data_IF_633467621990
#
_entry.id   IF_633467621990
#
_cell.length_a   1.000
_cell.length_b   1.000
_cell.length_c   1.000
_cell.angle_alpha   90.00
_cell.angle_beta   90.00
_cell.angle_gamma   90.00
#
_symmetry.space_group_name_H-M   'P 1'
#
loop_
_entity.id
_entity.type
_entity.pdbx_description
1 polymer ?
#
# COMPACT_ATOMS: atom_id res chain seq x y z
N UNK A 1 -28.66 -14.71 9.76
CA UNK A 1 -27.58 -14.20 10.34
C UNK A 1 -27.57 -13.07 11.53
N UNK A 2 -27.08 -13.63 12.37
CA UNK A 2 -26.54 -12.58 13.46
C UNK A 2 -25.71 -11.48 13.01
N UNK A 3 -26.30 -10.45 13.74
CA UNK A 3 -26.04 -8.91 13.63
C UNK A 3 -24.91 -8.38 14.78
N UNK A 4 -24.77 -9.41 15.29
CA UNK A 4 -23.48 -8.88 15.90
C UNK A 4 -21.54 -8.72 15.63
N UNK A 5 -21.69 -8.78 14.16
CA UNK A 5 -20.36 -9.02 13.51
C UNK A 5 -19.32 -7.59 13.76
N UNK A 6 -18.41 -7.54 13.91
CA UNK A 6 -17.56 -6.52 14.09
C UNK A 6 -17.79 -5.46 13.23
N UNK A 7 -17.44 -6.08 11.76
CA UNK A 7 -18.04 -5.17 10.51
C UNK A 7 -19.37 -4.80 10.48
N UNK A 8 -20.23 -4.93 11.00
CA UNK A 8 -21.30 -4.48 10.92
C UNK A 8 -22.01 -3.39 12.11
N UNK A 9 -21.04 -3.30 13.49
CA UNK A 9 -21.05 -2.19 14.22
C UNK A 9 -21.05 -0.82 13.60
N UNK A 10 -22.09 0.19 13.59
CA UNK A 10 -21.38 1.58 13.76
C UNK A 10 -20.26 2.17 14.51
N UNK A 11 -19.11 2.47 13.80
CA UNK A 11 -18.13 3.34 13.90
C UNK A 11 -17.95 4.34 14.95
N UNK A 12 -18.24 4.27 16.13
CA UNK A 12 -17.87 4.94 17.47
C UNK A 12 -16.23 5.19 17.92
N UNK A 13 -16.44 6.56 17.68
CA UNK A 13 -14.90 6.91 18.50
C UNK A 13 -14.62 6.65 19.89
N UNK A 14 -13.47 5.88 19.66
CA UNK A 14 -13.25 6.14 21.19
C UNK A 14 -13.06 6.66 22.30
N UNK A 15 -13.04 6.38 23.76
CA UNK A 15 -12.49 7.92 24.24
C UNK A 15 -11.52 7.46 24.54
N UNK A 16 -10.28 8.44 25.00
CA UNK A 16 -9.21 8.27 25.32
C UNK A 16 -8.74 8.07 26.56
N UNK A 17 -7.87 7.23 26.78
CA UNK A 17 -7.60 6.45 28.24
C UNK A 17 -6.78 8.07 29.14
N UNK A 18 -6.95 7.93 30.25
CA UNK A 18 -6.56 8.43 31.56
C UNK A 18 -4.76 8.00 31.32
N UNK A 19 -3.95 9.11 31.54
CA UNK A 19 -2.69 8.65 31.94
C UNK A 19 -2.17 9.96 32.62
N UNK A 20 -1.42 9.04 33.61
CA UNK A 20 -0.74 9.74 34.75
C UNK A 20 -0.55 10.82 33.71
N UNK A 21 -0.04 12.30 34.68
CA UNK A 21 0.93 13.68 33.69
C UNK A 21 1.97 13.32 33.53
N UNK A 22 2.89 12.63 34.22
CA UNK A 22 4.12 12.24 33.55
C UNK A 22 4.25 11.40 32.03
N UNK A 23 3.03 10.60 31.93
CA UNK A 23 2.89 9.80 30.56
C UNK A 23 2.14 10.71 29.89
N UNK A 24 1.05 11.39 29.82
CA UNK A 24 0.81 12.56 29.65
C UNK A 24 1.65 13.07 28.52
N UNK A 25 2.81 14.03 28.92
CA UNK A 25 3.89 14.64 28.47
C UNK A 25 5.20 13.96 27.19
N UNK A 26 4.76 12.46 26.89
CA UNK A 26 5.28 11.43 26.34
C UNK A 26 4.66 11.32 25.04
N UNK A 27 3.32 11.39 25.40
CA UNK A 27 2.54 11.54 23.98
C UNK A 27 2.58 12.62 23.07
N UNK A 28 2.31 12.21 21.77
CA UNK A 28 2.94 13.03 20.70
C UNK A 28 1.36 13.41 20.06
N UNK A 29 0.86 12.04 19.81
CA UNK A 29 -0.34 11.78 18.94
C UNK A 29 -1.33 11.16 20.49
N UNK A 30 -2.79 11.30 19.66
CA UNK A 30 -3.98 10.58 20.67
C UNK A 30 -4.03 9.10 20.58
N UNK A 31 -3.36 8.62 19.75
CA UNK A 31 -2.56 7.24 19.42
C UNK A 31 -2.33 6.75 20.30
N UNK A 32 -0.68 7.59 20.90
CA UNK A 32 0.83 7.19 21.75
C UNK A 32 -0.87 7.02 23.17
N UNK A 33 -1.75 7.93 23.25
CA UNK A 33 -2.14 7.95 24.64
C UNK A 33 -2.68 6.21 24.98
N UNK A 34 -3.46 5.66 23.76
CA UNK A 34 -3.63 4.19 23.65
C UNK A 34 -1.87 3.08 24.19
N UNK A 35 -0.86 3.46 23.60
CA UNK A 35 -0.13 3.00 23.22
C UNK A 35 0.71 2.64 25.18
N UNK A 36 0.62 4.16 25.76
CA UNK A 36 0.85 4.10 26.62
C UNK A 36 0.30 3.39 27.74
N UNK A 37 -1.08 4.01 27.47
CA UNK A 37 -2.26 3.01 28.23
C UNK A 37 -1.67 1.81 28.92
N UNK A 38 -1.34 1.00 27.73
CA UNK A 38 -1.26 -0.11 27.54
C UNK A 38 0.27 -0.95 28.00
N UNK A 39 1.15 -0.06 27.59
CA UNK A 39 1.97 -0.42 28.33
C UNK A 39 2.73 -0.13 29.90
N UNK A 40 1.66 0.94 30.49
CA UNK A 40 1.61 1.43 31.84
C UNK A 40 1.22 -0.04 32.68
N UNK A 41 -0.25 -0.56 31.84
CA UNK A 41 -0.97 -1.55 32.74
C UNK A 41 -0.11 -3.02 32.81
N UNK A 42 0.77 -2.74 31.41
CA UNK A 42 1.59 -4.24 31.64
C UNK A 42 3.15 -4.11 32.76
N UNK A 43 3.41 -2.84 32.86
CA UNK A 43 4.76 -2.33 33.71
C UNK A 43 5.76 -2.04 32.76
N UNK A 44 6.00 -1.72 31.48
CA UNK A 44 6.29 -1.22 30.34
C UNK A 44 6.16 0.00 30.19
N UNK A 45 7.57 0.51 29.38
CA UNK A 45 8.01 1.66 29.19
C UNK A 45 8.17 1.87 27.62
N UNK A 46 8.20 3.25 26.71
CA UNK A 46 8.62 3.58 25.57
C UNK A 46 9.86 2.75 25.16
N UNK A 47 9.98 2.48 23.86
CA UNK A 47 11.37 1.67 23.84
C UNK A 47 12.21 3.36 23.37
N UNK A 48 13.44 3.30 23.68
CA UNK A 48 14.79 4.12 23.08
C UNK A 48 14.40 4.95 21.09
N UNK A 49 14.25 6.17 21.26
CA UNK A 49 14.23 5.97 19.98
C UNK A 49 15.71 5.95 19.04
N UNK A 50 15.84 4.83 18.09
CA UNK A 50 17.06 4.72 17.22
C UNK A 50 17.70 5.57 16.91
N UNK A 51 18.87 5.82 16.73
CA UNK A 51 19.98 6.32 16.06
C UNK A 51 19.80 6.83 15.20
N UNK A 52 20.31 8.19 14.94
CA UNK A 52 20.23 9.05 13.52
C UNK A 52 20.46 7.97 11.90
N UNK A 53 21.79 6.76 12.31
CA UNK A 53 21.85 5.97 11.35
C UNK A 53 20.80 4.74 10.83
N UNK A 54 20.36 4.72 11.90
CA UNK A 54 19.20 3.56 12.18
C UNK A 54 18.35 4.15 11.48
N UNK A 55 17.59 4.86 12.02
CA UNK A 55 16.41 5.89 11.29
C UNK A 55 16.57 5.81 9.75
N UNK A 56 17.95 6.57 8.93
CA UNK A 56 18.05 7.04 8.17
C UNK A 56 18.11 5.64 6.93
N UNK A 57 18.59 4.20 7.50
CA UNK A 57 18.37 3.44 6.98
C UNK A 57 16.96 2.31 6.64
N UNK A 58 16.36 2.48 8.03
CA UNK A 58 14.61 1.89 8.02
C UNK A 58 14.18 2.56 7.33
N UNK A 59 13.95 3.79 6.97
CA UNK A 59 12.73 4.64 6.05
C UNK A 59 13.18 4.85 4.59
N UNK A 60 15.09 4.40 4.51
CA UNK A 60 14.56 3.96 2.95
C UNK A 60 14.45 2.63 2.17
N UNK A 61 14.97 1.70 3.26
CA UNK A 61 13.67 0.06 3.18
C UNK A 61 12.27 0.22 3.64
N UNK A 62 11.88 1.00 4.30
CA UNK A 62 10.55 0.55 4.28
C UNK A 62 9.51 1.66 3.23
N UNK A 63 10.76 2.73 3.02
CA UNK A 63 9.59 3.84 2.00
C UNK A 63 10.30 3.53 0.45
N UNK A 64 11.66 3.08 -0.03
CA UNK A 64 11.88 3.25 -0.90
C UNK A 64 12.11 1.28 -1.18
N UNK A 65 12.22 0.69 -0.52
CA UNK A 65 12.62 -0.87 -0.69
C UNK A 65 14.30 -0.99 -0.94
N UNK A 66 15.32 0.62 -0.82
CA UNK A 66 16.83 -0.01 -1.32
C UNK A 66 17.25 0.77 -0.11
N UNK A 67 18.51 0.61 0.14
CA UNK A 67 19.52 0.96 1.11
C UNK A 67 19.69 2.28 0.39
N UNK A 68 20.44 3.20 1.39
CA UNK A 68 20.56 4.92 1.75
C UNK A 68 21.93 4.55 0.98
N UNK A 69 22.40 5.39 -0.20
CA UNK A 69 24.11 5.22 -0.21
C UNK A 69 24.53 6.11 1.32
N UNK A 70 26.53 6.05 1.43
CA UNK A 70 26.55 6.56 2.60
C UNK A 70 26.50 7.84 2.50
N UNK A 71 26.16 8.85 1.54
CA UNK A 71 26.62 10.26 1.53
C UNK A 71 25.25 10.68 1.98
N UNK A 72 23.69 10.26 1.60
CA UNK A 72 22.64 10.38 1.79
C UNK A 72 22.42 10.42 3.62
N UNK A 73 23.13 8.99 3.89
CA UNK A 73 23.39 9.25 5.42
C UNK A 73 24.16 9.63 6.30
N UNK A 74 25.32 10.50 5.79
CA UNK A 74 25.97 11.11 6.21
C UNK A 74 25.45 12.50 6.38
N UNK A 75 24.80 13.55 5.27
CA UNK A 75 23.78 14.59 5.41
C UNK A 75 22.83 14.23 5.95
N UNK A 76 21.61 12.95 6.24
CA UNK A 76 20.62 12.77 7.39
C UNK A 76 21.39 12.94 8.45
N UNK A 77 22.66 12.31 9.50
CA UNK A 77 23.46 12.22 10.58
C UNK A 77 23.44 13.65 10.80
N UNK A 78 23.93 14.73 10.17
CA UNK A 78 24.88 15.97 10.07
C UNK A 78 23.97 17.30 10.39
N UNK A 79 22.56 16.88 9.70
CA UNK A 79 21.67 17.92 10.25
C UNK A 79 21.43 17.62 11.35
N UNK A 80 21.40 19.36 11.69
CA UNK A 80 21.24 19.54 13.17
C UNK A 80 19.95 19.83 13.32
N UNK A 81 19.06 20.61 11.69
CA UNK A 81 17.51 20.76 11.63
C UNK A 81 16.68 20.24 12.36
N UNK A 82 15.76 20.73 13.38
CA UNK A 82 15.24 20.25 14.52
C UNK A 82 13.88 19.44 13.33
N UNK A 83 13.76 19.54 11.72
CA UNK A 83 13.07 19.17 11.06
C UNK A 83 13.73 18.19 10.20
N UNK A 84 15.24 17.75 10.70
CA UNK A 84 15.99 16.66 9.34
C UNK A 84 15.12 15.27 9.12
N UNK A 85 14.63 15.16 10.04
CA UNK A 85 13.73 13.85 10.03
C UNK A 85 12.37 13.68 8.95
N UNK A 86 11.85 14.64 9.24
CA UNK A 86 10.58 15.01 8.30
C UNK A 86 11.02 15.50 6.92
N UNK A 87 11.50 16.38 6.78
CA UNK A 87 12.30 16.64 5.66
C UNK A 87 13.01 15.29 4.57
N UNK A 88 13.56 14.32 5.61
CA UNK A 88 14.06 13.12 4.88
C UNK A 88 12.85 12.39 4.39
N UNK A 89 12.04 11.93 5.56
CA UNK A 89 10.76 11.43 5.10
C UNK A 89 9.73 12.11 3.63
N UNK A 90 9.58 13.41 3.89
CA UNK A 90 9.51 14.31 2.56
C UNK A 90 9.84 13.96 0.72
N UNK A 91 11.31 13.99 1.21
CA UNK A 91 12.15 13.75 0.22
C UNK A 91 12.20 12.20 -0.40
N UNK A 92 11.59 10.98 0.56
CA UNK A 92 11.58 9.65 0.59
C UNK A 92 10.27 9.62 -0.73
N UNK A 93 8.96 10.07 -0.18
CA UNK A 93 7.83 10.03 0.00
C UNK A 93 7.52 10.90 -2.02
N UNK A 94 8.54 11.88 -2.01
CA UNK A 94 8.66 12.46 -3.16
C UNK A 94 9.18 12.03 -4.42
N UNK A 95 10.44 10.35 -3.97
CA UNK A 95 10.75 9.82 -5.14
C UNK A 95 10.04 8.70 -5.67
N UNK A 96 9.93 8.91 -7.03
CA UNK A 96 9.46 7.63 -7.69
C UNK A 96 9.48 6.46 -7.55
N UNK A 97 10.59 5.76 -6.91
CA UNK A 97 10.83 4.85 -6.24
C UNK A 97 9.83 4.76 -5.16
N UNK A 98 9.12 5.49 -4.48
CA UNK A 98 7.93 5.18 -3.75
C UNK A 98 7.08 4.35 -3.81
N UNK A 99 6.27 4.77 -5.20
CA UNK A 99 5.40 4.38 -5.77
C UNK A 99 5.95 2.72 -6.46
N UNK A 100 7.01 2.69 -6.83
CA UNK A 100 7.69 1.37 -7.31
C UNK A 100 7.23 0.54 -5.94
N UNK A 101 7.91 0.59 -4.88
CA UNK A 101 7.86 0.18 -3.59
C UNK A 101 6.21 -0.12 -3.13
N UNK A 102 5.68 0.72 -2.90
CA UNK A 102 4.30 0.75 -2.19
C UNK A 102 3.07 0.17 -3.44
N UNK A 103 3.31 0.25 -4.96
CA UNK A 103 2.66 -0.15 -5.53
C UNK A 103 2.62 -1.81 -5.99
N UNK A 104 3.84 -2.55 -5.36
CA UNK A 104 4.01 -4.05 -5.36
C UNK A 104 2.96 -4.77 -4.05
N UNK A 105 3.07 -4.03 -3.28
CA UNK A 105 1.99 -4.30 -2.08
C UNK A 105 0.62 -4.33 -2.76
N UNK A 106 0.20 -3.53 -3.42
CA UNK A 106 -0.90 -3.71 -4.18
C UNK A 106 -1.19 -4.77 -5.26
N UNK A 107 -0.09 -4.76 -6.33
CA UNK A 107 -0.20 -5.43 -7.22
C UNK A 107 -0.26 -7.01 -6.69
N UNK A 108 0.39 -6.94 -5.59
CA UNK A 108 0.72 -8.28 -4.14
C UNK A 108 -0.86 -9.04 -4.07
N UNK A 109 -1.58 -7.99 -3.74
CA UNK A 109 -2.97 -8.39 -3.33
C UNK A 109 -3.52 -8.85 -4.22
N UNK A 110 -4.05 -8.25 -5.42
CA UNK A 110 -4.72 -8.36 -6.43
C UNK A 110 -4.46 -9.47 -7.56
N UNK A 111 -3.44 -10.21 -7.29
CA UNK A 111 -2.58 -11.03 -7.96
C UNK A 111 -2.31 -10.93 -9.41
N UNK A 112 -1.41 -9.81 -9.06
CA UNK A 112 -0.79 -9.34 -10.79
C UNK A 112 0.21 -10.37 -11.27
N UNK A 113 0.09 -10.63 -12.34
CA UNK A 113 1.36 -11.02 -13.15
C UNK A 113 1.58 -10.66 -14.44
N UNK A 114 2.64 -10.70 -14.96
CA UNK A 114 3.03 -10.74 -16.36
C UNK A 114 3.03 -11.98 -17.70
N UNK A 115 1.90 -12.85 -16.91
CA UNK A 115 1.50 -14.28 -17.30
C UNK A 115 0.15 -14.87 -16.33
N UNK A 116 0.05 -15.87 -17.43
CA UNK A 116 -1.38 -15.95 -16.98
C UNK A 116 -1.69 -17.09 -15.51
N UNK A 117 -0.78 -17.26 -15.20
CA UNK A 117 -0.47 -17.79 -13.95
C UNK A 117 -1.67 -19.30 -13.57
N UNK A 118 -1.74 -19.73 -14.53
CA UNK A 118 -2.43 -21.02 -14.85
C UNK A 118 -1.92 -22.25 -15.74
N UNK A 119 -2.68 -23.54 -15.55
CA UNK A 119 -2.16 -24.39 -16.22
C UNK A 119 -0.72 -24.44 -17.80
N UNK A 120 -1.43 -23.66 -18.54
CA UNK A 120 -0.57 -22.87 -19.82
C UNK A 120 -0.66 -21.25 -19.10
N UNK A 121 0.68 -21.68 -18.36
CA UNK A 121 1.45 -20.32 -17.56
C UNK A 121 2.17 -19.08 -19.60
N UNK A 122 0.71 -18.41 -20.17
CA UNK A 122 1.32 -17.68 -21.05
C UNK A 122 1.31 -16.50 -20.62
N UNK A 123 2.46 -15.75 -21.67
CA UNK A 123 2.55 -14.49 -21.13
C UNK A 123 1.42 -13.55 -21.19
N UNK A 124 1.36 -11.97 -20.61
CA UNK A 124 0.63 -11.18 -20.78
C UNK A 124 1.10 -10.15 -21.14
N UNK A 125 1.29 -9.92 -22.81
CA UNK A 125 1.77 -8.97 -23.37
C UNK A 125 1.33 -7.13 -23.50
N UNK A 126 0.39 -7.35 -22.15
CA UNK A 126 -0.27 -5.56 -22.23
C UNK A 126 -0.96 -5.52 -20.68
N UNK A 127 -0.02 -6.57 -19.92
CA UNK A 127 -0.30 -6.47 -18.47
C UNK A 127 0.23 -4.87 -18.03
N UNK A 128 1.26 -4.79 -18.48
CA UNK A 128 2.40 -3.87 -18.01
C UNK A 128 1.25 -1.95 -17.51
N UNK A 129 0.43 -1.89 -18.33
CA UNK A 129 -0.13 -0.68 -18.25
C UNK A 129 -0.81 -0.72 -17.39
N UNK A 130 -1.44 -1.35 -16.61
CA UNK A 130 -2.24 -1.43 -15.33
C UNK A 130 -0.97 -1.52 -14.30
N UNK A 131 -0.04 -2.17 -14.23
CA UNK A 131 0.79 -2.04 -13.42
C UNK A 131 1.41 -0.70 -13.43
N UNK A 132 1.83 0.10 -14.43
CA UNK A 132 1.94 1.36 -14.41
C UNK A 132 1.26 2.75 -13.75
N UNK A 133 0.17 2.17 -14.22
CA UNK A 133 -1.20 2.98 -13.63
C UNK A 133 -0.96 2.70 -12.10
N UNK A 134 -0.88 1.77 -11.14
CA UNK A 134 -1.00 1.45 -10.07
C UNK A 134 0.53 2.77 -9.77
N UNK A 135 1.75 2.03 -10.20
CA UNK A 135 2.60 3.05 -9.57
C UNK A 135 2.90 4.00 -9.83
N UNK A 136 2.32 4.73 -10.74
CA UNK A 136 1.77 6.31 -11.08
C UNK A 136 0.82 6.76 -9.59
N UNK A 137 -0.34 5.61 -9.88
CA UNK A 137 -1.41 6.52 -8.68
C UNK A 137 -1.21 6.80 -7.00
N UNK A 138 0.21 5.91 -7.07
CA UNK A 138 0.55 5.92 -5.72
C UNK A 138 1.79 7.30 -5.31
N UNK A 139 2.17 7.42 -6.51
CA UNK A 139 3.62 8.59 -6.67
C UNK A 139 2.31 9.85 -6.85
N UNK A 140 1.49 9.93 -7.31
CA UNK A 140 0.40 11.97 -7.60
C UNK A 140 -0.67 11.48 -6.10
N UNK A 141 -0.31 10.48 -5.41
CA UNK A 141 -0.73 10.67 -4.04
C UNK A 141 -2.69 10.16 -4.60
N UNK A 142 -2.98 9.73 -5.36
CA UNK A 142 -4.50 9.52 -5.95
C UNK A 142 -5.08 9.12 -4.79
N UNK A 143 -6.22 10.31 -4.75
CA UNK A 143 -7.15 9.82 -3.55
C UNK A 143 -8.11 8.15 -3.58
N UNK A 144 -7.82 7.28 -2.75
CA UNK A 144 -8.22 5.90 -2.54
C UNK A 144 -9.75 6.20 -3.28
N UNK A 145 -10.77 6.57 -2.86
CA UNK A 145 -12.00 6.37 -3.68
C UNK A 145 -12.11 6.82 -4.90
N UNK A 146 -11.15 7.39 -5.71
CA UNK A 146 -11.27 7.64 -7.47
C UNK A 146 -10.35 6.28 -7.80
N UNK A 147 -8.99 5.83 -6.75
CA UNK A 147 -8.19 4.80 -7.26
C UNK A 147 -9.18 3.47 -7.44
N UNK A 148 -10.15 3.36 -6.62
CA UNK A 148 -10.92 2.10 -6.38
C UNK A 148 -11.95 2.39 -7.61
N UNK A 149 -12.57 3.33 -7.70
CA UNK A 149 -13.47 3.72 -8.86
C UNK A 149 -13.20 3.53 -10.42
N UNK A 150 -11.69 4.21 -10.27
CA UNK A 150 -11.61 3.84 -11.69
C UNK A 150 -10.83 2.05 -11.89
N UNK A 151 -10.81 1.26 -11.08
CA UNK A 151 -10.67 -0.01 -10.99
C UNK A 151 -11.82 -0.67 -11.36
N UNK A 152 -13.08 -0.68 -10.79
CA UNK A 152 -13.95 -1.10 -11.10
C UNK A 152 -14.79 -0.93 -12.09
N UNK A 153 -15.05 0.76 -12.04
CA UNK A 153 -16.08 1.06 -13.32
C UNK A 153 -15.68 2.44 -14.15
N UNK A 154 -14.04 2.31 -13.99
CA UNK A 154 -13.83 3.63 -14.67
C UNK A 154 -13.92 4.17 -16.04
N UNK A 155 -14.03 3.34 -17.14
CA UNK A 155 -15.09 3.73 -18.38
C UNK A 155 -16.03 4.08 -18.11
N UNK A 156 -17.01 3.74 -17.23
CA UNK A 156 -18.19 4.47 -17.33
C UNK A 156 -18.13 5.43 -16.31
N UNK A 157 -17.68 5.66 -15.16
CA UNK A 157 -17.27 6.71 -14.33
C UNK A 157 -17.05 7.92 -14.73
N UNK A 158 -15.67 7.31 -15.86
CA UNK A 158 -14.74 8.66 -16.52
C UNK A 158 -14.66 8.38 -17.75
N UNK A 159 -15.39 8.57 -18.92
CA UNK A 159 -15.39 8.45 -19.77
C UNK A 159 -14.41 9.38 -20.44
N UNK A 160 -13.36 8.61 -21.08
CA UNK A 160 -12.70 9.65 -22.14
C UNK A 160 -10.95 10.14 -21.25
N UNK A 161 -11.26 9.47 -20.05
CA UNK A 161 -10.15 9.28 -19.24
C UNK A 161 -9.18 8.23 -19.08
N UNK A 162 -8.10 8.42 -19.57
CA UNK A 162 -6.87 7.30 -19.82
C UNK A 162 -6.57 6.29 -18.75
N UNK A 163 -7.11 6.87 -17.71
CA UNK A 163 -6.60 5.98 -16.23
C UNK A 163 -8.06 5.55 -15.91
N UNK A 164 -9.06 6.04 -16.28
CA UNK A 164 -10.58 5.40 -16.52
C UNK A 164 -10.21 4.07 -17.36
N UNK A 165 -9.82 3.47 -18.38
CA UNK A 165 -9.46 2.58 -18.92
C UNK A 165 -8.22 1.63 -18.02
N UNK A 166 -7.18 2.31 -18.15
CA UNK A 166 -6.07 1.66 -17.33
C UNK A 166 -6.20 0.86 -15.96
N UNK A 167 -7.40 1.46 -15.30
CA UNK A 167 -7.65 1.06 -13.89
C UNK A 167 -8.13 -0.20 -13.56
N UNK A 168 -9.30 -0.35 -14.96
CA UNK A 168 -9.55 -1.56 -14.93
C UNK A 168 -8.75 -2.94 -15.45
N UNK A 169 -7.71 -2.69 -15.43
CA UNK A 169 -6.83 -3.60 -15.27
C UNK A 169 -6.80 -4.84 -14.14
N UNK A 170 -7.37 -4.31 -13.30
CA UNK A 170 -8.15 -5.03 -12.02
C UNK A 170 -8.76 -5.95 -12.26
N UNK A 171 -9.62 -5.71 -13.11
CA UNK A 171 -10.94 -7.08 -13.11
C UNK A 171 -10.54 -7.81 -14.37
N UNK A 172 -9.08 -7.54 -14.69
CA UNK A 172 -8.18 -8.96 -15.43
C UNK A 172 -7.38 -9.25 -14.83
N UNK A 173 -7.08 -8.88 -13.27
CA UNK A 173 -5.87 -9.31 -12.35
C UNK A 173 -6.23 -10.87 -12.06
N UNK A 174 -5.16 -11.43 -11.41
CA UNK A 174 -5.64 -13.17 -11.09
C UNK A 174 -5.31 -14.02 -12.46
N UNK A 175 -5.40 -15.18 -11.91
CA UNK A 175 -5.54 -16.46 -12.89
C UNK A 175 -6.38 -16.47 -13.98
N UNK A 176 -6.04 -16.58 -15.60
CA UNK A 176 -6.58 -16.45 -16.22
C UNK A 176 -6.64 -18.15 -16.88
N UNK A 177 -7.36 -19.21 -17.33
CA UNK A 177 -7.48 -20.17 -17.76
C UNK A 177 -7.26 -20.51 -19.26
N UNK A 178 -6.38 -20.35 -20.20
CA UNK A 178 -6.24 -20.16 -21.58
C UNK A 178 -6.60 -21.03 -22.16
N UNK A 179 -6.78 -22.57 -21.54
CA UNK A 179 -6.71 -23.96 -22.30
C UNK A 179 -8.36 -23.20 -22.44
N UNK A 180 -9.62 -23.64 -21.05
CA UNK A 180 -10.97 -22.99 -21.77
C UNK A 180 -11.33 -22.07 -22.18
N UNK A 181 -10.87 -20.92 -22.14
CA UNK A 181 -11.22 -19.88 -22.86
C UNK A 181 -10.71 -19.86 -24.50
N UNK A 182 -9.98 -20.66 -24.39
CA UNK A 182 -9.06 -20.46 -25.85
C UNK A 182 -9.14 -21.48 -27.19
N UNK A 183 -8.61 -22.58 -26.20
CA UNK A 183 -8.17 -24.32 -27.08
C UNK A 183 -9.51 -24.94 -27.05
N UNK A 184 -10.23 -24.94 -25.52
CA UNK A 184 -11.77 -25.71 -25.64
C UNK A 184 -12.52 -24.31 -25.18
N UNK A 185 -12.90 -23.97 -25.87
CA UNK A 185 -14.13 -22.88 -25.50
C UNK A 185 -15.38 -23.69 -25.56
N UNK A 186 -16.31 -23.42 -24.65
CA UNK A 186 -17.88 -23.54 -24.60
C UNK A 186 -18.91 -24.12 -25.45
N UNK A 187 -18.42 -23.40 -26.49
CA UNK A 187 -18.68 -23.30 -28.06
C UNK A 187 -18.32 -23.95 -28.94
N UNK A 188 -17.14 -25.04 -28.48
CA UNK A 188 -16.42 -25.95 -28.96
C UNK A 188 -17.48 -27.04 -29.15
N UNK A 189 -18.51 -27.93 -30.24
CA UNK A 189 -18.84 -28.94 -30.30
C UNK A 189 -18.50 -30.42 -30.15
N UNK A 190 -16.85 -30.04 -30.26
CA UNK A 190 -16.53 -31.83 -30.14
C UNK A 190 -17.03 -32.65 -28.65
N UNK A 191 -17.36 -33.58 -29.20
CA UNK A 191 -17.54 -34.40 -27.92
C UNK A 191 -18.87 -34.41 -27.02
N UNK A 192 -19.96 -33.82 -27.41
CA UNK A 192 -21.07 -33.27 -27.35
C UNK A 192 -22.29 -34.40 -28.02
N UNK A 193 -22.14 -35.75 -27.60
CA UNK A 193 -23.17 -36.75 -27.77
C UNK A 193 -24.32 -36.53 -26.56
#
# INVERSE_FOLDING_TARGET
ADKNWWSLKVLSRPSSPYLEHRLERQAATPIDRFILAKLQANGLSMAARADRRTLARRLYFDLLGLPPTPDEVAAFVEDSSPLAYEQLVDRLLASPQYGERWARHWLDVVKYADTCGYDKDKLRPNAWPYRDYVIRAFNEDKPYERFVQEQLAGDILFPGDPDGILGLGFLAAGPWDFIGHVEVPETKIDGKE
#
